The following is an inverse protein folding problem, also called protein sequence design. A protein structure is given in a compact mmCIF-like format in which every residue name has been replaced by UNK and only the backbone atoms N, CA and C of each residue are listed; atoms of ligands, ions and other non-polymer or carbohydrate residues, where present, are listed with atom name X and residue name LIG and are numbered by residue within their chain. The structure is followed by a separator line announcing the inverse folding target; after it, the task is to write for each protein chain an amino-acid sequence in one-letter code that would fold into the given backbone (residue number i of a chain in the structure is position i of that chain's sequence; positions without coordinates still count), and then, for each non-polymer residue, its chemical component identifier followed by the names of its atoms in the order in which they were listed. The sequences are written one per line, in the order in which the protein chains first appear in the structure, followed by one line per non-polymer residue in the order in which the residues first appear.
data_IF_351032633334
#
_entry.id   IF_351032633334
#
_cell.length_a   1.000
_cell.length_b   1.000
_cell.length_c   1.000
_cell.angle_alpha   90.00
_cell.angle_beta   90.00
_cell.angle_gamma   90.00
#
_symmetry.space_group_name_H-M   'P 1'
#
loop_
_entity.id
_entity.type
_entity.pdbx_description
1 polymer ?
2 non-polymer ?
3 water ?
#
# COMPACT_ATOMS: atom_id res chain seq x y z
N UNK A 3 -6.65 -22.32 16.78
CA UNK A 3 -5.37 -21.63 16.92
C UNK A 3 -5.49 -20.15 17.22
N UNK A 4 -4.43 -19.56 17.82
CA UNK A 4 -4.30 -18.16 18.24
C UNK A 4 -4.77 -17.10 17.21
N UNK A 5 -4.55 -17.34 15.90
CA UNK A 5 -4.94 -16.44 14.81
C UNK A 5 -6.47 -16.31 14.67
N UNK A 6 -7.25 -17.25 15.23
CA UNK A 6 -8.70 -17.18 15.16
C UNK A 6 -9.17 -16.35 16.35
N UNK A 7 -9.99 -15.33 16.10
CA UNK A 7 -10.57 -14.48 17.13
C UNK A 7 -12.05 -14.75 17.22
N UNK A 8 -12.56 -14.98 18.44
CA UNK A 8 -13.99 -15.24 18.66
C UNK A 8 -14.80 -13.93 18.61
N UNK A 9 -16.06 -13.92 18.14
CA UNK A 9 -16.80 -12.65 18.08
C UNK A 9 -16.93 -11.98 19.45
N UNK A 10 -16.95 -12.78 20.53
CA UNK A 10 -17.05 -12.26 21.90
C UNK A 10 -15.81 -11.49 22.32
N UNK A 11 -14.72 -11.66 21.58
CA UNK A 11 -13.45 -10.98 21.87
C UNK A 11 -13.35 -9.63 21.16
N UNK A 12 -14.41 -9.20 20.41
CA UNK A 12 -14.35 -7.92 19.70
C UNK A 12 -15.56 -7.07 20.01
N UNK A 13 -15.37 -5.75 20.06
CA UNK A 13 -16.50 -4.84 20.17
C UNK A 13 -16.30 -3.81 19.09
N UNK A 14 -17.39 -3.28 18.56
CA UNK A 14 -17.35 -2.25 17.55
C UNK A 14 -17.74 -0.94 18.25
N UNK A 15 -16.91 0.08 18.09
CA UNK A 15 -17.17 1.35 18.76
C UNK A 15 -17.77 2.37 17.80
N UNK A 16 -17.15 2.53 16.62
CA UNK A 16 -17.67 3.46 15.62
C UNK A 16 -17.05 3.12 14.29
N UNK A 17 -17.66 3.62 13.22
CA UNK A 17 -17.11 3.40 11.92
C UNK A 17 -15.84 4.20 11.71
N UNK A 18 -14.88 3.63 10.97
CA UNK A 18 -13.69 4.33 10.49
C UNK A 18 -14.00 4.84 9.07
N UNK A 19 -14.44 3.93 8.20
CA UNK A 19 -14.82 4.28 6.83
C UNK A 19 -15.00 3.06 5.97
N UNK A 20 -15.37 3.29 4.70
CA UNK A 20 -15.52 2.20 3.74
C UNK A 20 -14.18 1.78 3.18
N UNK A 21 -13.90 0.49 3.24
CA UNK A 21 -12.69 -0.10 2.69
C UNK A 21 -13.07 -0.72 1.37
N UNK A 22 -12.25 -1.63 0.87
CA UNK A 22 -12.56 -2.31 -0.38
C UNK A 22 -13.50 -3.46 -0.05
N UNK A 23 -14.77 -3.47 -0.57
CA UNK A 23 -15.70 -4.57 -0.34
C UNK A 23 -16.13 -4.77 1.12
N UNK A 24 -16.04 -3.73 1.91
CA UNK A 24 -16.47 -3.84 3.30
C UNK A 24 -16.14 -2.65 4.14
N UNK A 25 -16.87 -2.52 5.21
CA UNK A 25 -16.74 -1.43 6.16
C UNK A 25 -15.61 -1.70 7.16
N UNK A 26 -14.90 -0.65 7.56
CA UNK A 26 -13.88 -0.72 8.60
C UNK A 26 -14.34 0.02 9.85
N UNK A 27 -14.28 -0.67 11.00
CA UNK A 27 -14.72 -0.10 12.28
C UNK A 27 -13.56 0.06 13.23
N UNK A 28 -13.68 1.00 14.12
CA UNK A 28 -12.77 1.12 15.27
C UNK A 28 -13.41 0.26 16.35
N UNK A 29 -12.60 -0.55 17.03
CA UNK A 29 -13.14 -1.37 18.10
C UNK A 29 -12.04 -1.77 19.05
N UNK A 30 -12.43 -2.62 19.99
CA UNK A 30 -11.50 -3.16 20.97
C UNK A 30 -11.38 -4.65 20.80
N UNK A 31 -10.19 -5.19 21.10
CA UNK A 31 -9.94 -6.63 21.06
C UNK A 31 -9.56 -7.00 22.51
N UNK A 32 -10.31 -7.95 23.06
CA UNK A 32 -10.17 -8.44 24.44
C UNK A 32 -8.73 -8.72 24.88
N UNK A 33 -8.31 -8.09 26.00
CA UNK A 33 -6.97 -8.17 26.65
C UNK A 33 -5.81 -7.76 25.75
N UNK A 34 -6.10 -7.08 24.62
CA UNK A 34 -5.05 -6.74 23.66
C UNK A 34 -4.92 -5.26 23.43
N UNK A 35 -5.75 -4.68 22.55
CA UNK A 35 -5.64 -3.27 22.23
C UNK A 35 -6.86 -2.78 21.47
N UNK A 36 -6.82 -1.49 21.14
CA UNK A 36 -7.73 -0.86 20.20
C UNK A 36 -7.34 -1.43 18.83
N UNK A 37 -8.32 -1.70 17.95
CA UNK A 37 -8.06 -2.31 16.65
C UNK A 37 -8.95 -1.70 15.56
N UNK A 38 -8.57 -1.94 14.30
CA UNK A 38 -9.42 -1.65 13.16
C UNK A 38 -9.96 -3.00 12.69
N UNK A 39 -11.30 -3.08 12.47
CA UNK A 39 -11.95 -4.34 12.10
C UNK A 39 -12.61 -4.19 10.76
N UNK A 40 -12.21 -5.00 9.78
CA UNK A 40 -12.86 -5.02 8.47
C UNK A 40 -13.90 -6.12 8.40
N UNK A 41 -15.15 -5.78 8.02
CA UNK A 41 -16.20 -6.76 7.73
C UNK A 41 -16.23 -6.93 6.20
N UNK A 42 -15.86 -8.11 5.67
CA UNK A 42 -15.80 -8.31 4.22
C UNK A 42 -17.10 -8.93 3.71
N UNK A 43 -17.69 -8.33 2.70
CA UNK A 43 -18.92 -8.89 2.15
C UNK A 43 -18.69 -10.26 1.50
N UNK A 44 -19.70 -11.13 1.55
CA UNK A 44 -19.59 -12.47 0.96
C UNK A 44 -19.35 -12.38 -0.53
N UNK A 45 -18.50 -13.28 -1.03
CA UNK A 45 -18.18 -13.35 -2.45
C UNK A 45 -17.07 -12.43 -2.92
N UNK A 46 -16.61 -11.49 -2.10
CA UNK A 46 -15.61 -10.52 -2.54
C UNK A 46 -14.21 -11.09 -2.55
N UNK A 47 -13.94 -12.02 -1.63
CA UNK A 47 -12.60 -12.58 -1.56
C UNK A 47 -12.64 -14.10 -1.43
N UNK A 48 -11.50 -14.75 -1.79
CA UNK A 48 -11.38 -16.17 -1.55
C UNK A 48 -11.06 -16.34 -0.07
N UNK A 49 -12.07 -16.56 0.75
CA UNK A 49 -11.87 -16.65 2.18
C UNK A 49 -11.05 -17.88 2.52
N UNK A 50 -11.26 -19.01 1.82
CA UNK A 50 -10.46 -20.19 2.11
C UNK A 50 -8.99 -19.98 1.81
N UNK A 51 -8.67 -19.32 0.69
CA UNK A 51 -7.25 -19.05 0.36
C UNK A 51 -6.66 -18.14 1.43
N UNK A 52 -7.44 -17.14 1.87
CA UNK A 52 -6.94 -16.24 2.89
C UNK A 52 -6.71 -16.93 4.21
N UNK A 53 -7.66 -17.76 4.64
CA UNK A 53 -7.55 -18.46 5.93
C UNK A 53 -6.33 -19.38 5.92
N UNK A 54 -5.98 -19.98 4.77
CA UNK A 54 -4.81 -20.85 4.64
C UNK A 54 -3.49 -20.06 4.79
N UNK A 55 -3.50 -18.80 4.39
CA UNK A 55 -2.31 -17.94 4.39
C UNK A 55 -2.21 -17.02 5.65
N UNK A 56 -3.28 -16.93 6.47
CA UNK A 56 -3.34 -15.97 7.59
C UNK A 56 -2.18 -16.08 8.56
N UNK A 57 -1.88 -17.30 9.05
CA UNK A 57 -0.76 -17.48 10.00
C UNK A 57 0.59 -17.04 9.41
N UNK A 58 0.82 -17.33 8.09
CA UNK A 58 2.01 -16.94 7.33
C UNK A 58 2.13 -15.41 7.28
N UNK A 59 1.05 -14.71 6.87
CA UNK A 59 0.99 -13.26 6.80
C UNK A 59 1.25 -12.62 8.14
N UNK A 60 0.72 -13.23 9.21
CA UNK A 60 0.87 -12.66 10.56
C UNK A 60 2.31 -12.71 11.04
N UNK A 61 3.18 -13.52 10.42
CA UNK A 61 4.59 -13.57 10.80
C UNK A 61 5.40 -12.45 10.17
N UNK A 62 4.82 -11.71 9.21
CA UNK A 62 5.51 -10.56 8.58
C UNK A 62 5.35 -9.37 9.53
N UNK A 63 6.13 -9.39 10.59
CA UNK A 63 6.06 -8.43 11.70
C UNK A 63 7.22 -7.50 11.54
N UNK A 64 6.93 -6.27 11.24
CA UNK A 64 7.96 -5.24 11.11
C UNK A 64 7.27 -3.95 11.55
N UNK A 65 8.00 -3.07 12.27
CA UNK A 65 7.40 -1.79 12.69
C UNK A 65 6.81 -0.89 11.61
N UNK A 66 7.22 -1.04 10.35
CA UNK A 66 6.68 -0.21 9.27
C UNK A 66 5.64 -0.95 8.46
N UNK A 67 5.11 -2.09 9.00
CA UNK A 67 4.04 -2.85 8.34
C UNK A 67 2.83 -2.86 9.24
N UNK A 68 1.65 -2.51 8.69
CA UNK A 68 0.40 -2.62 9.50
C UNK A 68 0.14 -4.11 9.73
N UNK A 69 0.00 -4.50 11.00
CA UNK A 69 -0.11 -5.88 11.39
C UNK A 69 -1.52 -6.46 11.27
N UNK A 70 -1.60 -7.71 10.80
CA UNK A 70 -2.85 -8.48 10.82
C UNK A 70 -2.81 -9.19 12.20
N UNK A 71 -3.84 -8.99 13.04
CA UNK A 71 -3.89 -9.60 14.38
C UNK A 71 -4.66 -10.92 14.40
N UNK A 72 -5.59 -11.08 13.49
CA UNK A 72 -6.37 -12.30 13.46
C UNK A 72 -7.64 -12.19 12.65
N UNK A 73 -8.42 -13.25 12.68
CA UNK A 73 -9.60 -13.36 11.82
C UNK A 73 -10.75 -13.92 12.66
N UNK A 74 -11.90 -13.29 12.54
CA UNK A 74 -13.12 -13.73 13.21
C UNK A 74 -13.96 -14.38 12.10
N UNK A 75 -13.96 -15.71 12.08
CA UNK A 75 -14.59 -16.45 10.99
C UNK A 75 -15.83 -17.28 11.36
N UNK A 76 -16.30 -17.15 12.60
CA UNK A 76 -17.45 -17.89 13.10
C UNK A 76 -18.69 -17.77 12.19
N UNK A 77 -19.03 -16.52 11.81
CA UNK A 77 -20.18 -16.24 10.96
C UNK A 77 -19.88 -15.25 9.86
N UNK A 78 -20.68 -15.30 8.78
CA UNK A 78 -20.61 -14.39 7.65
C UNK A 78 -21.32 -13.09 8.09
N UNK A 79 -20.74 -11.89 7.85
CA UNK A 79 -19.48 -11.65 7.15
C UNK A 79 -18.28 -11.88 8.05
N UNK A 80 -17.21 -12.44 7.49
CA UNK A 80 -16.01 -12.64 8.31
C UNK A 80 -15.34 -11.28 8.60
N UNK A 81 -14.59 -11.21 9.69
CA UNK A 81 -13.90 -9.98 10.11
C UNK A 81 -12.43 -10.24 10.12
N UNK A 82 -11.69 -9.25 9.64
CA UNK A 82 -10.25 -9.25 9.71
C UNK A 82 -9.86 -8.14 10.70
N UNK A 83 -8.93 -8.42 11.60
CA UNK A 83 -8.59 -7.51 12.68
C UNK A 83 -7.17 -7.03 12.49
N UNK A 84 -7.01 -5.72 12.49
CA UNK A 84 -5.70 -5.12 12.24
C UNK A 84 -5.31 -4.13 13.28
N UNK A 85 -4.00 -3.86 13.30
CA UNK A 85 -3.42 -2.79 14.07
C UNK A 85 -4.12 -1.46 13.66
N UNK A 86 -4.55 -0.69 14.67
CA UNK A 86 -5.24 0.58 14.44
C UNK A 86 -4.24 1.68 14.16
N UNK A 87 -4.43 2.36 13.02
CA UNK A 87 -3.56 3.46 12.56
C UNK A 87 -4.32 4.76 12.76
N UNK A 88 -3.99 5.45 13.84
CA UNK A 88 -4.75 6.63 14.29
C UNK A 88 -4.97 7.77 13.31
N UNK A 89 -4.03 8.01 12.41
CA UNK A 89 -4.18 9.14 11.51
C UNK A 89 -4.63 8.78 10.09
N UNK A 90 -5.00 7.53 9.87
CA UNK A 90 -5.56 7.12 8.59
C UNK A 90 -4.63 7.06 7.40
N UNK A 91 -5.23 7.06 6.22
CA UNK A 91 -4.50 6.92 4.97
C UNK A 91 -3.62 8.10 4.66
N UNK A 92 -2.46 7.81 4.09
CA UNK A 92 -1.49 8.84 3.76
C UNK A 92 -2.03 9.80 2.66
N UNK A 93 -2.84 9.27 1.70
CA UNK A 93 -3.40 10.08 0.63
C UNK A 93 -4.22 11.25 1.22
N UNK A 94 -5.16 10.97 2.12
CA UNK A 94 -5.96 12.04 2.72
C UNK A 94 -5.13 12.85 3.70
N UNK A 95 -4.17 12.24 4.38
CA UNK A 95 -3.32 12.95 5.35
C UNK A 95 -2.55 14.08 4.64
N UNK A 96 -2.04 13.78 3.44
CA UNK A 96 -1.32 14.80 2.67
C UNK A 96 -2.28 15.82 2.08
N UNK A 97 -3.39 15.35 1.47
CA UNK A 97 -4.35 16.25 0.78
C UNK A 97 -4.95 17.27 1.71
N UNK A 98 -5.21 16.89 2.97
CA UNK A 98 -5.83 17.82 3.92
C UNK A 98 -4.81 18.73 4.60
N UNK A 99 -3.50 18.50 4.37
CA UNK A 99 -2.46 19.27 5.03
C UNK A 99 -1.47 19.86 4.06
N UNK A 100 -1.92 20.11 2.83
CA UNK A 100 -1.10 20.76 1.81
C UNK A 100 -0.55 22.08 2.37
N UNK A 101 0.75 22.30 2.14
CA UNK A 101 1.42 23.50 2.60
C UNK A 101 2.12 23.35 3.92
N UNK A 102 1.86 22.26 4.65
CA UNK A 102 2.48 22.08 5.97
C UNK A 102 3.84 21.45 5.96
N UNK A 103 4.04 20.43 5.11
CA UNK A 103 5.24 19.63 5.21
C UNK A 103 6.44 20.08 4.44
N UNK A 104 7.59 20.09 5.11
CA UNK A 104 8.87 20.36 4.49
C UNK A 104 9.31 19.13 3.68
N UNK A 105 10.15 19.32 2.68
CA UNK A 105 10.65 18.20 1.88
C UNK A 105 11.34 17.14 2.74
N UNK A 106 12.01 17.54 3.85
CA UNK A 106 12.66 16.54 4.73
C UNK A 106 11.60 15.61 5.34
N UNK A 107 10.43 16.16 5.68
CA UNK A 107 9.35 15.35 6.26
C UNK A 107 8.79 14.41 5.18
N UNK A 108 8.52 14.96 3.97
CA UNK A 108 8.00 14.15 2.85
C UNK A 108 8.96 13.02 2.51
N UNK A 109 10.27 13.31 2.50
CA UNK A 109 11.25 12.27 2.27
C UNK A 109 11.24 11.23 3.40
N UNK A 110 11.08 11.68 4.65
CA UNK A 110 11.00 10.70 5.73
C UNK A 110 9.80 9.77 5.61
N UNK A 111 8.67 10.25 5.05
CA UNK A 111 7.48 9.42 4.82
C UNK A 111 7.85 8.33 3.79
N UNK A 112 8.51 8.72 2.69
CA UNK A 112 8.98 7.76 1.67
C UNK A 112 9.97 6.77 2.27
N UNK A 113 10.85 7.22 3.18
CA UNK A 113 11.80 6.34 3.83
C UNK A 113 11.12 5.28 4.70
N UNK A 114 10.03 5.66 5.41
CA UNK A 114 9.29 4.69 6.21
C UNK A 114 8.72 3.61 5.32
N UNK A 115 8.08 3.99 4.21
CA UNK A 115 7.49 3.04 3.29
C UNK A 115 8.60 2.17 2.69
N UNK A 116 9.72 2.79 2.30
CA UNK A 116 10.83 2.05 1.71
C UNK A 116 11.39 1.00 2.66
N UNK A 117 11.47 1.33 3.97
CA UNK A 117 11.96 0.37 4.96
C UNK A 117 11.02 -0.85 5.06
N UNK A 118 9.71 -0.60 5.11
CA UNK A 118 8.73 -1.69 5.17
C UNK A 118 8.81 -2.53 3.89
N UNK A 119 8.97 -1.88 2.74
CA UNK A 119 9.08 -2.60 1.48
C UNK A 119 10.39 -3.39 1.37
N UNK A 120 11.51 -2.89 1.95
CA UNK A 120 12.77 -3.64 1.92
C UNK A 120 12.63 -4.90 2.78
N UNK A 121 11.85 -4.83 3.88
CA UNK A 121 11.61 -6.02 4.67
C UNK A 121 10.79 -7.04 3.86
N UNK A 122 9.72 -6.58 3.18
CA UNK A 122 8.92 -7.53 2.37
C UNK A 122 9.78 -8.13 1.23
N UNK A 123 10.58 -7.31 0.57
CA UNK A 123 11.45 -7.75 -0.52
C UNK A 123 12.42 -8.86 -0.03
N UNK A 124 13.00 -8.67 1.18
CA UNK A 124 13.93 -9.68 1.72
C UNK A 124 13.19 -10.98 2.02
N UNK A 125 11.93 -10.86 2.45
CA UNK A 125 11.06 -11.99 2.77
C UNK A 125 10.46 -12.64 1.50
N UNK A 126 10.73 -12.05 0.31
CA UNK A 126 10.18 -12.51 -0.98
C UNK A 126 8.68 -12.40 -1.04
N UNK A 127 8.13 -11.34 -0.43
CA UNK A 127 6.71 -11.05 -0.43
C UNK A 127 6.49 -9.83 -1.33
N UNK A 128 5.58 -10.00 -2.31
CA UNK A 128 5.24 -8.92 -3.24
C UNK A 128 3.98 -8.22 -2.73
N UNK A 129 4.01 -6.89 -2.66
CA UNK A 129 2.83 -6.14 -2.20
C UNK A 129 1.68 -6.25 -3.21
N UNK A 130 1.97 -5.88 -4.49
CA UNK A 130 1.06 -5.92 -5.65
C UNK A 130 0.20 -4.71 -5.84
N UNK A 131 -0.05 -3.94 -4.75
CA UNK A 131 -0.91 -2.76 -4.89
C UNK A 131 -0.44 -1.61 -4.02
N UNK A 132 0.86 -1.32 -4.06
CA UNK A 132 1.37 -0.23 -3.23
C UNK A 132 0.92 1.14 -3.76
N UNK A 133 0.36 1.98 -2.87
CA UNK A 133 -0.12 3.32 -3.27
C UNK A 133 -0.29 4.10 -1.99
N UNK A 134 -0.40 5.45 -2.09
CA UNK A 134 -0.56 6.25 -0.88
C UNK A 134 -1.85 5.89 -0.14
N UNK A 135 -2.86 5.45 -0.88
CA UNK A 135 -4.15 5.07 -0.26
C UNK A 135 -4.05 3.91 0.71
N UNK A 136 -3.02 3.05 0.59
CA UNK A 136 -2.90 1.99 1.61
C UNK A 136 -1.70 2.12 2.51
N UNK A 137 -1.02 3.26 2.47
CA UNK A 137 -0.01 3.56 3.49
C UNK A 137 -0.77 4.32 4.55
N UNK A 138 -0.57 3.92 5.78
CA UNK A 138 -1.32 4.49 6.90
C UNK A 138 -0.41 5.22 7.85
N UNK A 139 -0.96 6.24 8.55
CA UNK A 139 -0.17 7.09 9.43
C UNK A 139 -0.48 6.77 10.88
N UNK A 140 0.57 6.55 11.64
CA UNK A 140 0.41 6.20 13.06
C UNK A 140 1.05 7.17 14.01
N UNK A 141 1.48 6.65 15.15
CA UNK A 141 2.10 7.46 16.19
C UNK A 141 3.40 8.12 15.73
N UNK A 142 3.63 9.39 16.17
CA UNK A 142 4.81 10.17 15.83
C UNK A 142 4.99 10.33 14.30
N UNK A 143 3.84 10.35 13.57
CA UNK A 143 3.81 10.51 12.10
C UNK A 143 4.50 9.37 11.33
N UNK A 144 4.58 8.18 11.92
CA UNK A 144 5.21 7.04 11.24
C UNK A 144 4.26 6.62 10.13
N UNK A 145 4.84 6.20 8.99
CA UNK A 145 4.03 5.68 7.90
C UNK A 145 4.28 4.19 7.89
N UNK A 146 3.18 3.44 7.74
CA UNK A 146 3.28 1.99 7.65
C UNK A 146 2.60 1.51 6.38
N UNK A 147 3.14 0.47 5.78
CA UNK A 147 2.56 -0.14 4.60
C UNK A 147 1.46 -1.14 5.02
N UNK A 148 0.35 -1.10 4.33
CA UNK A 148 -0.74 -2.04 4.61
C UNK A 148 -1.20 -2.75 3.34
N UNK A 149 -1.92 -3.88 3.54
CA UNK A 149 -2.61 -4.62 2.50
C UNK A 149 -1.68 -5.33 1.53
N UNK A 150 -0.40 -5.52 1.92
CA UNK A 150 0.53 -6.25 1.10
C UNK A 150 0.01 -7.67 0.85
N UNK A 151 0.04 -8.04 -0.43
CA UNK A 151 -0.37 -9.34 -0.96
C UNK A 151 -1.87 -9.59 -0.97
N UNK A 152 -2.69 -8.65 -0.46
CA UNK A 152 -4.13 -8.91 -0.33
C UNK A 152 -4.89 -9.05 -1.63
N UNK A 153 -4.38 -8.45 -2.76
CA UNK A 153 -5.08 -8.60 -4.04
C UNK A 153 -5.06 -10.04 -4.58
N UNK A 154 -4.23 -10.93 -3.98
CA UNK A 154 -4.19 -12.35 -4.36
C UNK A 154 -5.57 -12.95 -4.09
N UNK A 155 -6.35 -12.36 -3.15
CA UNK A 155 -7.61 -12.98 -2.75
C UNK A 155 -8.85 -12.32 -3.37
N UNK A 156 -8.71 -11.23 -4.10
CA UNK A 156 -9.87 -10.53 -4.68
C UNK A 156 -10.50 -11.39 -5.80
N UNK A 157 -11.84 -11.50 -5.80
CA UNK A 157 -12.55 -12.31 -6.80
C UNK A 157 -13.21 -11.51 -7.94
N UNK A 158 -13.34 -10.20 -7.78
CA UNK A 158 -13.96 -9.35 -8.83
C UNK A 158 -12.91 -9.12 -9.95
N UNK A 159 -13.18 -9.65 -11.14
CA UNK A 159 -12.29 -9.52 -12.30
C UNK A 159 -12.09 -8.07 -12.75
N UNK A 160 -12.97 -7.13 -12.36
CA UNK A 160 -12.73 -5.72 -12.69
C UNK A 160 -11.52 -5.18 -11.95
N UNK A 161 -11.09 -5.86 -10.87
CA UNK A 161 -9.96 -5.43 -10.05
C UNK A 161 -8.65 -6.13 -10.32
N UNK A 162 -8.70 -7.38 -10.77
CA UNK A 162 -7.54 -8.25 -10.92
C UNK A 162 -6.98 -8.32 -12.32
N UNK A 163 -7.88 -8.26 -13.31
CA UNK A 163 -7.50 -8.29 -14.71
C UNK A 163 -6.81 -6.96 -15.02
N UNK A 164 -5.65 -7.04 -15.68
CA UNK A 164 -4.86 -5.88 -16.08
C UNK A 164 -5.62 -4.92 -17.01
N UNK A 165 -6.81 -5.36 -17.52
CA UNK A 165 -7.72 -4.61 -18.39
C UNK A 165 -9.07 -4.26 -17.72
N UNK A 166 -9.29 -4.75 -16.50
CA UNK A 166 -10.49 -4.46 -15.73
C UNK A 166 -10.59 -2.98 -15.41
N UNK A 167 -11.84 -2.48 -15.30
CA UNK A 167 -12.12 -1.05 -15.05
C UNK A 167 -11.59 -0.52 -13.73
N UNK A 168 -11.42 -1.38 -12.72
CA UNK A 168 -10.95 -0.97 -11.41
C UNK A 168 -9.51 -1.39 -11.12
N UNK A 169 -8.78 -1.88 -12.15
CA UNK A 169 -7.38 -2.27 -11.98
C UNK A 169 -6.50 -1.02 -11.70
N UNK A 170 -5.55 -1.07 -10.74
CA UNK A 170 -4.73 0.15 -10.43
C UNK A 170 -3.60 0.39 -11.45
N UNK A 171 -3.98 0.64 -12.72
CA UNK A 171 -3.05 0.84 -13.84
C UNK A 171 -2.08 2.00 -13.55
N UNK A 172 -2.56 3.05 -12.86
CA UNK A 172 -1.73 4.23 -12.52
C UNK A 172 -0.47 3.90 -11.72
N UNK A 173 -0.47 2.77 -11.01
CA UNK A 173 0.66 2.36 -10.17
C UNK A 173 1.40 1.16 -10.75
N UNK A 174 0.95 0.70 -11.90
CA UNK A 174 1.46 -0.55 -12.48
C UNK A 174 2.64 -0.36 -13.38
N UNK A 175 3.64 -1.24 -13.23
CA UNK A 175 4.72 -1.22 -14.16
C UNK A 175 4.21 -1.81 -15.49
N UNK A 176 4.95 -1.62 -16.58
CA UNK A 176 4.49 -2.15 -17.86
C UNK A 176 4.33 -3.66 -17.87
N UNK A 177 5.22 -4.41 -17.18
CA UNK A 177 5.08 -5.88 -17.15
C UNK A 177 3.84 -6.32 -16.34
N UNK A 178 3.39 -5.48 -15.38
CA UNK A 178 2.17 -5.75 -14.64
C UNK A 178 0.95 -5.39 -15.50
N UNK A 179 0.90 -4.19 -16.12
CA UNK A 179 -0.29 -3.91 -16.92
C UNK A 179 -0.36 -4.76 -18.18
N UNK A 180 0.77 -5.28 -18.66
CA UNK A 180 0.75 -6.15 -19.83
C UNK A 180 0.50 -7.61 -19.50
N UNK A 181 1.18 -8.16 -18.47
CA UNK A 181 1.19 -9.59 -18.20
C UNK A 181 0.89 -10.01 -16.79
N UNK A 182 0.55 -9.04 -15.91
CA UNK A 182 0.39 -9.35 -14.49
C UNK A 182 1.67 -10.03 -13.92
N UNK A 183 2.87 -9.59 -14.40
CA UNK A 183 4.15 -10.13 -13.98
C UNK A 183 4.61 -9.37 -12.76
N UNK A 184 4.11 -9.79 -11.60
CA UNK A 184 4.44 -9.19 -10.31
C UNK A 184 5.80 -9.62 -9.81
N UNK A 185 6.50 -8.68 -9.17
CA UNK A 185 7.80 -8.95 -8.57
C UNK A 185 8.12 -7.83 -7.59
N UNK A 186 9.21 -7.94 -6.82
CA UNK A 186 9.57 -6.77 -5.99
C UNK A 186 9.94 -5.59 -6.92
N UNK A 187 10.41 -5.85 -8.16
CA UNK A 187 10.72 -4.75 -9.10
C UNK A 187 9.45 -4.08 -9.60
N UNK A 188 8.30 -4.80 -9.71
CA UNK A 188 7.08 -4.08 -10.06
C UNK A 188 6.60 -3.27 -8.85
N UNK A 189 6.86 -3.74 -7.63
CA UNK A 189 6.55 -2.94 -6.43
C UNK A 189 7.44 -1.68 -6.43
N UNK A 190 8.70 -1.76 -6.95
CA UNK A 190 9.53 -0.56 -7.01
C UNK A 190 8.88 0.49 -7.91
N UNK A 191 8.32 0.08 -9.08
CA UNK A 191 7.63 1.04 -9.96
C UNK A 191 6.52 1.73 -9.15
N UNK A 192 5.70 0.94 -8.48
CA UNK A 192 4.62 1.51 -7.65
C UNK A 192 5.15 2.45 -6.58
N UNK A 193 6.29 2.10 -5.97
CA UNK A 193 6.91 2.97 -4.98
C UNK A 193 7.32 4.32 -5.61
N UNK A 194 7.78 4.32 -6.86
CA UNK A 194 8.08 5.60 -7.50
C UNK A 194 6.83 6.44 -7.63
N UNK A 195 5.69 5.81 -8.01
CA UNK A 195 4.42 6.59 -8.09
C UNK A 195 4.02 7.10 -6.68
N UNK A 196 4.19 6.24 -5.66
CA UNK A 196 3.92 6.65 -4.28
C UNK A 196 4.79 7.87 -3.93
N UNK A 197 6.09 7.86 -4.30
CA UNK A 197 6.94 9.03 -4.01
C UNK A 197 6.36 10.28 -4.66
N UNK A 198 5.86 10.14 -5.90
CA UNK A 198 5.25 11.27 -6.59
C UNK A 198 4.01 11.75 -5.83
N UNK A 199 3.16 10.80 -5.35
CA UNK A 199 1.96 11.21 -4.59
C UNK A 199 2.39 11.96 -3.33
N UNK A 200 3.48 11.51 -2.68
CA UNK A 200 3.92 12.15 -1.45
C UNK A 200 4.46 13.55 -1.74
N UNK A 201 5.43 13.66 -2.69
CA UNK A 201 6.01 14.97 -2.96
C UNK A 201 5.03 15.96 -3.60
N UNK A 202 3.92 15.47 -4.22
CA UNK A 202 2.91 16.36 -4.78
C UNK A 202 1.86 16.69 -3.70
N UNK A 203 2.05 16.20 -2.45
CA UNK A 203 1.08 16.47 -1.39
C UNK A 203 -0.28 15.88 -1.74
N UNK A 204 -0.28 14.64 -2.22
CA UNK A 204 -1.52 13.91 -2.47
C UNK A 204 -2.28 14.18 -3.74
N UNK A 205 -1.59 14.68 -4.78
CA UNK A 205 -2.23 14.81 -6.09
C UNK A 205 -2.46 13.41 -6.68
N UNK A 206 -3.42 13.32 -7.60
CA UNK A 206 -3.73 12.05 -8.23
C UNK A 206 -2.84 11.91 -9.46
N UNK A 207 -2.05 10.80 -9.58
CA UNK A 207 -1.22 10.64 -10.78
C UNK A 207 -2.05 10.46 -12.06
N UNK A 208 -1.59 11.08 -13.14
CA UNK A 208 -2.21 11.01 -14.48
C UNK A 208 -3.70 11.34 -14.37
N UNK A 209 -4.06 12.39 -13.60
CA UNK A 209 -5.45 12.74 -13.29
C UNK A 209 -6.45 12.77 -14.48
N UNK A 210 -6.03 13.31 -15.61
CA UNK A 210 -6.89 13.48 -16.79
C UNK A 210 -6.64 12.48 -17.90
N UNK A 211 -6.09 11.31 -17.52
CA UNK A 211 -5.83 10.23 -18.47
C UNK A 211 -6.65 9.03 -18.08
N UNK A 212 -7.24 8.37 -19.08
CA UNK A 212 -7.94 7.14 -18.87
C UNK A 212 -6.88 6.03 -18.66
N UNK A 213 -7.31 4.85 -18.19
CA UNK A 213 -6.35 3.77 -17.99
C UNK A 213 -5.70 3.35 -19.31
N UNK A 214 -6.48 3.31 -20.42
CA UNK A 214 -5.88 2.96 -21.70
C UNK A 214 -4.88 4.01 -22.16
N UNK A 215 -5.14 5.30 -21.86
CA UNK A 215 -4.19 6.36 -22.22
C UNK A 215 -2.92 6.23 -21.35
N UNK A 216 -3.03 5.89 -20.06
CA UNK A 216 -1.81 5.69 -19.23
C UNK A 216 -0.93 4.57 -19.84
N UNK A 217 -1.56 3.44 -20.26
CA UNK A 217 -0.78 2.35 -20.89
C UNK A 217 -0.01 2.83 -22.10
N UNK A 218 -0.69 3.55 -23.00
CA UNK A 218 -0.04 4.03 -24.20
C UNK A 218 1.04 5.06 -23.89
N UNK A 219 0.75 6.03 -23.00
CA UNK A 219 1.69 7.07 -22.61
C UNK A 219 2.94 6.44 -22.01
N UNK A 220 2.79 5.54 -21.01
CA UNK A 220 3.93 4.91 -20.35
C UNK A 220 4.77 4.10 -21.33
N UNK A 221 4.07 3.36 -22.23
CA UNK A 221 4.75 2.51 -23.19
C UNK A 221 5.54 3.31 -24.22
N UNK A 222 5.17 4.59 -24.41
CA UNK A 222 5.83 5.48 -25.35
C UNK A 222 6.78 6.46 -24.66
N UNK A 223 7.07 6.21 -23.38
CA UNK A 223 8.08 6.99 -22.67
C UNK A 223 7.63 8.13 -21.78
N UNK A 224 6.31 8.44 -21.74
CA UNK A 224 5.80 9.50 -20.87
C UNK A 224 6.07 9.13 -19.42
N UNK A 225 6.44 10.12 -18.59
CA UNK A 225 6.59 9.93 -17.15
C UNK A 225 5.98 11.09 -16.41
N UNK A 226 5.54 10.86 -15.18
CA UNK A 226 5.00 11.94 -14.36
C UNK A 226 6.02 13.08 -14.20
N UNK A 227 5.53 14.33 -14.23
CA UNK A 227 6.37 15.53 -14.10
C UNK A 227 6.93 15.64 -12.67
N UNK A 228 7.97 16.45 -12.49
CA UNK A 228 8.55 16.62 -11.18
C UNK A 228 7.66 17.51 -10.28
N UNK A 229 7.27 17.02 -9.08
CA UNK A 229 6.52 17.90 -8.16
C UNK A 229 7.42 19.05 -7.68
N UNK A 230 6.83 20.21 -7.44
CA UNK A 230 7.51 21.42 -7.00
C UNK A 230 8.39 21.17 -5.76
N UNK A 231 7.92 20.34 -4.83
CA UNK A 231 8.65 20.07 -3.58
C UNK A 231 9.74 19.04 -3.70
N UNK A 232 9.80 18.32 -4.83
CA UNK A 232 10.85 17.31 -5.04
C UNK A 232 12.10 17.95 -5.64
N UNK A 233 13.25 17.68 -5.04
CA UNK A 233 14.52 18.13 -5.62
C UNK A 233 14.82 17.34 -6.89
N UNK A 234 15.79 17.79 -7.66
CA UNK A 234 16.18 17.06 -8.86
C UNK A 234 16.74 15.67 -8.49
N UNK A 235 17.38 15.53 -7.34
CA UNK A 235 17.93 14.23 -6.91
C UNK A 235 16.78 13.30 -6.56
N UNK A 236 15.75 13.84 -5.89
CA UNK A 236 14.58 13.00 -5.57
C UNK A 236 13.89 12.57 -6.84
N UNK A 237 13.71 13.48 -7.79
CA UNK A 237 13.06 13.15 -9.06
C UNK A 237 13.89 12.13 -9.85
N UNK A 238 15.23 12.18 -9.74
CA UNK A 238 16.06 11.20 -10.45
C UNK A 238 15.73 9.81 -9.90
N UNK A 239 15.60 9.68 -8.55
CA UNK A 239 15.29 8.37 -7.96
C UNK A 239 13.90 7.89 -8.42
N UNK A 240 12.90 8.81 -8.45
CA UNK A 240 11.56 8.44 -8.96
C UNK A 240 11.68 7.84 -10.36
N UNK A 241 12.49 8.50 -11.24
CA UNK A 241 12.68 8.04 -12.59
C UNK A 241 13.39 6.69 -12.69
N UNK A 242 14.27 6.38 -11.71
CA UNK A 242 14.92 5.08 -11.69
C UNK A 242 13.88 3.99 -11.41
N UNK A 243 12.89 4.33 -10.55
CA UNK A 243 11.83 3.35 -10.27
C UNK A 243 10.97 3.07 -11.52
N UNK A 244 10.91 4.05 -12.44
CA UNK A 244 10.08 3.95 -13.64
C UNK A 244 10.85 3.55 -14.89
N UNK A 245 11.95 2.84 -14.71
CA UNK A 245 12.64 2.34 -15.89
C UNK A 245 11.84 1.22 -16.50
N UNK A 246 11.78 1.19 -17.82
CA UNK A 246 10.94 0.21 -18.47
C UNK A 246 11.30 -1.25 -18.13
N UNK A 247 12.61 -1.58 -18.05
CA UNK A 247 13.06 -2.93 -17.75
C UNK A 247 13.10 -3.13 -16.21
N UNK A 248 12.43 -4.17 -15.65
CA UNK A 248 12.49 -4.35 -14.18
C UNK A 248 13.91 -4.53 -13.66
N UNK A 249 14.76 -5.21 -14.44
CA UNK A 249 16.14 -5.44 -14.06
C UNK A 249 16.95 -4.18 -13.85
N UNK A 250 16.59 -3.08 -14.52
CA UNK A 250 17.30 -1.79 -14.41
C UNK A 250 16.81 -0.93 -13.23
N UNK A 251 15.71 -1.34 -12.59
CA UNK A 251 15.18 -0.60 -11.45
C UNK A 251 15.98 -1.01 -10.22
N UNK A 252 16.18 -0.07 -9.29
CA UNK A 252 16.84 -0.42 -8.05
C UNK A 252 16.00 -1.33 -7.18
N UNK A 253 16.66 -2.22 -6.42
CA UNK A 253 15.95 -2.98 -5.41
C UNK A 253 15.60 -2.03 -4.24
N UNK A 254 14.60 -2.40 -3.42
CA UNK A 254 14.29 -1.59 -2.25
C UNK A 254 15.51 -1.44 -1.33
N UNK A 255 16.37 -2.48 -1.26
CA UNK A 255 17.54 -2.35 -0.39
C UNK A 255 18.46 -1.24 -0.87
N UNK A 256 18.55 -1.05 -2.20
CA UNK A 256 19.36 0.00 -2.79
C UNK A 256 18.66 1.35 -2.63
N UNK A 257 17.35 1.40 -2.87
CA UNK A 257 16.62 2.65 -2.67
C UNK A 257 16.74 3.15 -1.23
N UNK A 258 16.67 2.22 -0.25
CA UNK A 258 16.74 2.60 1.16
C UNK A 258 18.05 3.31 1.47
N UNK A 259 19.17 2.84 0.88
CA UNK A 259 20.45 3.49 1.07
C UNK A 259 20.47 4.84 0.36
N UNK A 260 19.95 4.89 -0.90
CA UNK A 260 20.01 6.15 -1.66
C UNK A 260 19.17 7.24 -1.04
N UNK A 261 17.94 6.90 -0.59
CA UNK A 261 17.07 7.90 0.01
C UNK A 261 17.61 8.32 1.37
N UNK A 262 18.18 7.37 2.17
CA UNK A 262 18.72 7.72 3.49
C UNK A 262 19.89 8.64 3.31
N UNK A 263 20.73 8.40 2.26
CA UNK A 263 21.87 9.26 1.98
C UNK A 263 21.43 10.71 1.86
N UNK A 264 20.38 10.98 1.05
CA UNK A 264 19.75 12.30 0.89
C UNK A 264 19.19 12.79 2.25
N UNK A 265 18.42 11.94 2.95
CA UNK A 265 17.80 12.30 4.24
C UNK A 265 18.74 12.58 5.39
N UNK A 266 19.84 11.82 5.47
CA UNK A 266 20.81 11.89 6.56
C UNK A 266 21.93 12.90 6.24
N UNK A 267 21.99 13.36 4.97
CA UNK A 267 22.93 14.37 4.48
C UNK A 267 22.29 15.25 3.40
X LIG B 1 -8.25 -4.27 5.00
X LIG B 1 -7.78 -5.20 4.15
X LIG B 1 -9.45 -4.20 5.32
X LIG B 1 -9.02 4.68 5.12
X LIG B 1 -8.68 5.97 5.31
X LIG B 1 -7.93 6.30 6.25
X LIG B 1 -9.23 2.92 6.71
X LIG B 1 -10.51 2.41 6.05
X LIG B 1 -11.15 3.48 5.17
X LIG B 1 -10.10 4.15 4.28
X LIG B 1 -8.29 3.57 5.72
X LIG B 1 -6.37 1.56 10.73
X LIG B 1 -7.05 2.68 10.44
X LIG B 1 -7.81 2.92 9.37
X LIG B 1 -6.39 0.53 9.86
X LIG B 1 -8.44 1.80 7.31
X LIG B 1 -8.24 0.63 6.64
X LIG B 1 -7.41 -0.08 7.46
X LIG B 1 -7.15 0.65 8.64
X LIG B 1 -7.83 1.89 8.51
X LIG B 1 -5.74 -0.59 10.17
X LIG B 1 -6.89 -1.42 7.02
X LIG B 1 -7.74 -2.28 6.35
X LIG B 1 -7.26 -3.41 5.69
X LIG B 1 -5.91 -3.74 5.84
X LIG B 1 -5.08 -2.94 6.61
X LIG B 1 -5.55 -1.76 7.16
X LIG B 1 -9.27 7.01 4.43
X LIG B 1 -8.64 7.41 3.34
X LIG B 1 -9.26 -7.33 1.42
X LIG B 1 -8.53 -6.31 2.06
X LIG B 1 -10.01 -8.20 2.22
X LIG B 1 -9.24 -7.51 -0.10
X LIG B 1 -8.55 -6.19 3.45
X LIG B 1 -10.02 -8.08 3.60
X LIG B 1 -10.60 -7.16 -0.72
X LIG B 1 -8.18 -6.63 -0.79
X LIG B 1 -8.93 -8.97 -0.48
X LIG B 1 -9.29 -7.07 4.22
#
# INVERSE_FOLDING_TARGET
GSGKWVIDPSELTFVQEIGSGQFGLVHLGYWLNKDKVAIKTIREGAMSEEDFIEEAEVMMKLSHPKLVQLYGVCLEQAPICLVFEFMEHGCLSDYLRTQRGLFAAETLLGMCLDVCEGMAYLEEACVIHRDLAARNCLVGENQVIKVSDFGMTRFVLDDQYTSSTGTKFPVKWASPEVFSFSRYSSKSDVWSFGVLMWEVFSEGKIPYENRSNSEVVEDISTGFRLYKPRLASTHVYQIMNHCWRERPEDRPAFSRLLRQLAEIAESGL
18R C1 N1 O1 N2 C2 O2 C3 C4 C5 C6 C7 N3 C8 N4 C9 N5 N6 C10 C11 C12 N7 C13 C14 C15 C16 C17 C18 C19 C20 C21 C22 C23 C24 C25 C26 C27 C28 C29 C30
#
